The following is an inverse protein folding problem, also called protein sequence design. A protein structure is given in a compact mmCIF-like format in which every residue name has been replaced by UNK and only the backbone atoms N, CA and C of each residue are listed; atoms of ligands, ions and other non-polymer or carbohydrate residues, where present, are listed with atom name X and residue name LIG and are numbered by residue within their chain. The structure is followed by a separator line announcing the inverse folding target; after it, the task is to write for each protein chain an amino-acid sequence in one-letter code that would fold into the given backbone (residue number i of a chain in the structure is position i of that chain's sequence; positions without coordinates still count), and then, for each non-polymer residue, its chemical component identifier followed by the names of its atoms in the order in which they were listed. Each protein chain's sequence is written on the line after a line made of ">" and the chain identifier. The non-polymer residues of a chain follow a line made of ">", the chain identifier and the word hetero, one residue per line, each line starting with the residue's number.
data_IF_064806672333
#
_entry.id   IF_064806672333
#
_cell.length_a   1.000
_cell.length_b   1.000
_cell.length_c   1.000
_cell.angle_alpha   90.00
_cell.angle_beta   90.00
_cell.angle_gamma   90.00
#
_symmetry.space_group_name_H-M   'P 1'
#
loop_
_entity.id
_entity.type
_entity.pdbx_description
1 polymer ?
#
# COMPACT_ATOMS: atom_id res chain seq x y z
N UNK A 1 1.51 26.61 28.28
CA UNK A 1 2.31 26.94 28.09
C UNK A 1 2.69 26.35 26.89
N UNK A 2 2.74 25.10 26.39
CA UNK A 2 3.12 24.42 25.39
C UNK A 2 1.93 24.71 24.18
N UNK A 3 0.54 24.79 24.37
CA UNK A 3 -0.62 25.19 23.61
C UNK A 3 -0.34 26.31 22.99
N UNK A 4 -0.09 27.34 23.96
CA UNK A 4 0.21 29.19 24.10
C UNK A 4 1.08 29.23 22.95
N UNK A 5 2.34 27.93 22.77
CA UNK A 5 3.55 28.03 22.10
C UNK A 5 3.20 27.55 20.81
N UNK A 6 2.61 26.20 20.61
CA UNK A 6 1.84 26.31 19.38
C UNK A 6 0.76 27.91 18.15
N UNK A 7 0.22 27.87 19.04
CA UNK A 7 -0.77 29.01 18.51
C UNK A 7 0.06 29.75 18.10
N UNK A 8 1.48 30.33 19.10
CA UNK A 8 2.46 31.29 18.04
C UNK A 8 3.13 30.75 16.77
N UNK A 9 3.75 29.60 16.74
CA UNK A 9 3.92 29.48 16.09
C UNK A 9 3.33 28.72 14.70
N UNK A 10 2.20 28.83 15.15
CA UNK A 10 0.95 28.14 13.66
C UNK A 10 0.56 30.12 12.98
N UNK A 11 0.92 30.95 13.94
CA UNK A 11 1.26 32.47 13.27
C UNK A 11 2.07 32.72 12.65
N UNK A 12 3.03 31.83 12.40
CA UNK A 12 4.55 32.25 11.96
C UNK A 12 5.57 33.08 12.46
N UNK A 13 4.78 33.09 13.58
CA UNK A 13 6.07 34.37 14.63
C UNK A 13 7.50 34.07 14.84
N UNK A 14 7.61 32.84 14.45
CA UNK A 14 8.83 32.16 14.53
C UNK A 14 9.12 31.33 13.98
N UNK A 15 10.32 30.83 13.09
CA UNK A 15 10.52 29.71 12.07
C UNK A 15 11.14 28.51 13.10
N UNK A 16 10.70 27.20 12.46
CA UNK A 16 10.77 25.85 13.11
C UNK A 16 12.23 25.83 13.24
N UNK A 17 13.04 26.31 12.14
CA UNK A 17 14.38 26.47 12.43
C UNK A 17 15.02 26.44 13.68
N UNK A 18 15.09 27.83 13.85
CA UNK A 18 15.22 28.28 14.87
C UNK A 18 15.02 27.69 16.40
N UNK A 19 14.16 26.50 16.74
CA UNK A 19 14.15 25.85 17.66
C UNK A 19 15.05 25.63 18.17
N UNK A 20 16.05 25.78 19.22
CA UNK A 20 16.84 25.03 20.20
C UNK A 20 16.88 23.44 20.57
N UNK A 21 17.89 22.94 20.29
CA UNK A 21 18.53 21.82 19.92
C UNK A 21 17.77 20.95 21.37
N UNK A 22 18.07 21.78 23.08
CA UNK A 22 17.32 21.09 24.06
C UNK A 22 16.13 21.40 24.28
N UNK A 23 14.94 22.02 23.85
CA UNK A 23 13.78 22.21 23.58
C UNK A 23 13.20 21.04 23.31
N UNK A 24 13.76 20.72 21.81
CA UNK A 24 13.30 19.32 20.96
C UNK A 24 13.61 18.30 21.98
N UNK A 25 14.50 18.03 22.47
CA UNK A 25 14.93 17.22 23.19
C UNK A 25 14.16 16.75 24.30
N UNK A 26 13.81 18.06 25.07
CA UNK A 26 12.90 18.13 26.24
C UNK A 26 11.35 17.70 25.44
N UNK A 27 11.17 17.52 24.58
CA UNK A 27 9.41 17.29 24.03
C UNK A 27 9.71 15.85 23.79
N UNK A 28 11.20 14.93 22.82
CA UNK A 28 10.97 13.93 22.81
C UNK A 28 11.28 13.22 24.18
N UNK A 29 11.51 13.91 25.02
CA UNK A 29 11.88 13.11 26.63
C UNK A 29 10.41 12.92 27.38
N UNK A 30 9.05 13.45 26.78
CA UNK A 30 7.81 12.92 26.72
C UNK A 30 7.35 12.17 26.70
N UNK A 31 7.62 11.79 25.40
CA UNK A 31 7.20 10.07 24.13
C UNK A 31 8.25 9.15 25.16
N UNK A 32 9.92 9.42 25.62
CA UNK A 32 10.49 8.33 25.85
C UNK A 32 10.17 7.88 27.58
N UNK A 33 9.66 8.71 28.10
CA UNK A 33 9.17 8.47 29.37
C UNK A 33 8.55 7.27 29.85
N UNK A 34 9.43 5.96 31.05
CA UNK A 34 7.82 4.91 31.22
C UNK A 34 6.77 5.37 31.83
N UNK A 35 6.76 6.37 32.88
CA UNK A 35 6.09 6.79 33.18
C UNK A 35 5.08 7.76 32.09
N UNK A 36 3.42 7.38 31.66
CA UNK A 36 3.07 8.45 30.72
C UNK A 36 2.41 9.86 31.20
N UNK A 37 3.28 10.92 30.85
CA UNK A 37 2.81 12.34 31.29
C UNK A 37 1.64 12.24 31.15
N UNK A 38 0.75 13.26 31.72
CA UNK A 38 -0.91 13.94 31.77
C UNK A 38 -0.95 13.69 29.91
N UNK A 39 -2.39 13.65 29.65
CA UNK A 39 -2.85 13.56 28.33
C UNK A 39 -2.51 14.88 27.03
N UNK A 40 -2.94 15.62 28.00
CA UNK A 40 -2.53 17.00 26.75
C UNK A 40 -1.29 17.23 26.95
N UNK A 41 -0.22 17.36 28.08
CA UNK A 41 0.71 16.95 27.77
C UNK A 41 1.68 16.34 26.97
N UNK A 42 1.23 15.35 26.83
CA UNK A 42 1.80 14.37 25.38
C UNK A 42 1.70 14.21 24.13
N UNK A 43 0.24 15.01 24.13
CA UNK A 43 -0.46 15.31 22.70
C UNK A 43 -0.17 16.46 22.37
N UNK A 44 0.37 17.47 23.24
CA UNK A 44 0.44 19.03 22.72
C UNK A 44 2.51 18.52 22.13
N UNK A 45 3.27 17.54 22.88
CA UNK A 45 4.44 17.23 22.43
C UNK A 45 4.38 16.62 21.05
N UNK A 46 3.55 15.63 21.01
CA UNK A 46 3.50 15.29 19.89
C UNK A 46 3.50 15.55 18.74
N UNK A 47 2.39 16.60 18.58
CA UNK A 47 1.80 17.47 17.79
C UNK A 47 3.10 18.74 17.21
N UNK A 48 3.86 19.05 18.92
CA UNK A 48 5.25 20.16 18.43
C UNK A 48 6.03 19.26 17.55
N UNK A 49 6.53 18.14 17.89
CA UNK A 49 7.22 16.94 17.02
C UNK A 49 7.25 16.76 15.69
N UNK A 50 5.96 16.51 15.49
CA UNK A 50 5.28 16.83 13.64
C UNK A 50 5.33 17.95 13.29
N UNK A 51 5.15 19.09 14.31
CA UNK A 51 5.41 20.23 13.38
C UNK A 51 6.64 20.37 12.99
N UNK A 52 7.28 19.84 13.99
CA UNK A 52 9.05 19.85 13.67
C UNK A 52 9.25 19.23 12.45
N UNK A 53 8.96 18.29 12.53
CA UNK A 53 9.37 17.40 11.35
C UNK A 53 8.51 17.66 9.79
N UNK A 54 7.74 18.11 10.06
CA UNK A 54 6.90 18.72 8.58
C UNK A 54 7.67 19.67 8.14
N UNK A 55 7.90 21.02 9.00
CA UNK A 55 8.28 22.20 8.51
C UNK A 55 10.07 22.31 8.50
N UNK A 56 10.42 21.55 9.30
CA UNK A 56 12.12 20.95 9.43
C UNK A 56 13.08 20.48 9.14
N UNK A 57 13.61 20.35 7.33
CA UNK A 57 14.72 19.71 7.33
C UNK A 57 15.43 19.66 8.02
N UNK A 58 16.60 20.70 8.69
CA UNK A 58 17.09 20.45 9.50
C UNK A 58 17.17 20.04 11.06
N UNK A 59 16.06 20.10 11.73
CA UNK A 59 15.57 19.48 13.11
C UNK A 59 14.93 18.33 12.47
N UNK A 60 14.41 17.93 11.55
CA UNK A 60 14.32 16.18 11.23
C UNK A 60 14.76 15.32 11.88
N UNK A 61 16.46 14.96 11.71
CA UNK A 61 17.42 14.11 12.00
C UNK A 61 17.20 13.90 13.39
N UNK A 62 17.25 15.65 14.10
CA UNK A 62 17.58 15.38 15.88
C UNK A 62 16.32 14.63 16.08
N UNK A 63 15.14 14.86 15.63
CA UNK A 63 13.84 14.20 16.00
C UNK A 63 13.83 12.35 16.18
N UNK A 64 14.21 12.24 14.73
CA UNK A 64 14.28 10.82 13.95
C UNK A 64 15.35 10.11 14.72
N UNK A 65 16.40 10.28 15.11
CA UNK A 65 17.39 9.69 16.23
C UNK A 65 17.12 9.42 17.77
N UNK A 66 16.00 10.00 17.62
CA UNK A 66 15.59 9.90 19.75
C UNK A 66 14.31 9.57 19.41
N UNK A 67 13.89 8.88 18.57
CA UNK A 67 12.12 8.20 18.57
C UNK A 67 12.40 7.20 17.54
N UNK A 68 11.65 6.08 18.08
CA UNK A 68 11.63 4.76 17.18
C UNK A 68 10.17 4.31 17.15
N UNK A 69 9.41 3.71 16.41
CA UNK A 69 8.36 3.21 15.63
C UNK A 69 7.72 2.37 16.88
N UNK A 70 8.25 1.53 17.19
CA UNK A 70 8.03 0.06 18.52
C UNK A 70 7.74 1.01 19.64
N UNK A 71 8.57 2.59 20.17
CA UNK A 71 8.29 3.15 21.57
C UNK A 71 6.86 4.48 20.97
N UNK A 72 6.90 4.94 19.90
CA UNK A 72 5.09 4.69 19.42
C UNK A 72 4.38 4.46 19.49
N UNK A 73 4.41 2.84 19.15
CA UNK A 73 3.58 2.39 19.17
C UNK A 73 3.02 1.63 20.58
N UNK A 74 3.72 1.95 21.94
CA UNK A 74 3.73 1.88 22.72
C UNK A 74 2.38 2.50 23.34
N UNK A 75 2.51 3.91 22.73
CA UNK A 75 1.71 4.94 23.67
C UNK A 75 0.27 4.67 22.87
N UNK A 76 0.42 4.22 21.43
CA UNK A 76 -1.08 3.62 20.80
C UNK A 76 -1.78 2.13 21.43
N UNK A 77 -0.91 1.21 22.53
CA UNK A 77 -1.41 0.13 23.06
C UNK A 77 -1.69 0.61 24.25
N UNK A 78 -1.60 1.53 24.90
CA UNK A 78 -1.22 1.94 26.16
C UNK A 78 -2.00 2.77 26.82
N UNK A 79 -2.68 3.89 25.60
CA UNK A 79 -3.55 4.62 25.52
C UNK A 79 -5.01 4.47 25.07
N UNK A 80 -5.64 4.29 25.75
CA UNK A 80 -7.58 3.86 25.09
C UNK A 80 -7.74 5.20 24.61
N UNK A 81 -6.99 6.67 24.53
CA UNK A 81 -7.50 8.02 24.40
C UNK A 81 -6.86 8.29 22.68
N UNK A 82 -8.01 8.24 21.67
CA UNK A 82 -8.48 8.60 20.57
C UNK A 82 -7.39 9.93 19.96
N UNK A 83 -7.25 10.64 21.11
CA UNK A 83 -6.51 12.25 21.09
C UNK A 83 -4.84 11.51 20.64
N UNK A 84 -4.17 11.01 21.82
CA UNK A 84 -2.87 10.30 21.65
C UNK A 84 -3.01 9.46 20.79
N UNK A 85 -3.65 8.16 20.35
CA UNK A 85 -3.34 7.76 19.07
C UNK A 85 -3.56 8.56 17.97
N UNK A 86 -3.93 9.43 17.93
CA UNK A 86 -4.06 10.54 16.64
C UNK A 86 -2.37 10.91 16.64
N UNK A 87 -2.89 11.64 17.38
CA UNK A 87 -1.25 12.37 17.60
C UNK A 87 0.00 11.81 17.15
N UNK A 88 0.07 10.45 17.86
CA UNK A 88 1.04 9.62 17.36
C UNK A 88 1.46 9.13 16.37
N UNK A 89 -0.17 8.69 15.46
CA UNK A 89 -0.10 8.40 13.77
C UNK A 89 0.24 9.39 13.23
N UNK A 90 -0.10 10.54 13.42
CA UNK A 90 0.52 12.02 12.77
C UNK A 90 1.77 12.33 12.62
N UNK A 91 2.57 12.25 14.27
CA UNK A 91 4.19 12.07 13.90
C UNK A 91 4.37 10.56 13.20
N UNK A 92 3.83 9.69 12.99
CA UNK A 92 4.44 8.63 12.25
C UNK A 92 4.71 8.95 10.63
N UNK A 93 3.52 9.32 10.51
CA UNK A 93 3.17 9.93 9.24
C UNK A 93 4.39 10.83 8.80
N UNK A 94 4.39 11.84 9.18
CA UNK A 94 5.19 12.96 9.34
C UNK A 94 6.80 12.32 8.64
N UNK A 95 7.16 11.69 10.08
CA UNK A 95 7.89 10.81 9.83
C UNK A 95 8.75 10.02 8.77
N UNK A 96 7.50 9.15 8.41
CA UNK A 96 7.38 8.05 7.39
C UNK A 96 7.63 9.21 6.08
N UNK A 97 7.00 9.90 5.83
CA UNK A 97 6.38 10.94 4.46
C UNK A 97 8.27 11.67 4.67
N UNK A 98 8.35 12.40 5.25
CA UNK A 98 10.15 13.12 5.07
C UNK A 98 11.34 12.33 5.04
N UNK A 99 11.23 11.10 5.52
CA UNK A 99 12.12 10.18 5.35
C UNK A 99 13.24 9.70 4.30
N UNK A 100 14.07 9.35 4.16
CA UNK A 100 14.86 8.67 2.53
C UNK A 100 14.40 7.34 2.63
N UNK A 101 14.84 7.29 0.93
CA UNK A 101 14.29 6.07 0.47
C UNK A 101 14.86 5.25 1.10
N UNK A 102 16.00 4.48 2.01
CA UNK A 102 16.19 3.68 2.42
C UNK A 102 15.52 3.54 3.92
N UNK A 103 15.31 4.80 4.54
CA UNK A 103 14.88 5.02 5.71
C UNK A 103 13.21 4.29 5.56
N UNK A 104 12.69 4.82 4.53
CA UNK A 104 11.31 4.86 4.29
C UNK A 104 10.35 3.21 4.10
N UNK A 105 11.87 2.32 3.51
CA UNK A 105 11.65 0.83 3.36
C UNK A 105 11.42 0.45 4.63
N UNK A 106 12.26 0.82 5.25
CA UNK A 106 12.52 0.26 6.81
C UNK A 106 10.82 0.51 7.75
N UNK A 107 10.97 1.99 7.07
CA UNK A 107 9.58 2.29 8.05
C UNK A 107 8.14 1.16 7.76
N UNK A 108 7.93 1.57 6.53
CA UNK A 108 7.35 0.52 5.52
C UNK A 108 6.92 -1.07 6.10
N UNK A 109 8.66 -1.97 6.12
CA UNK A 109 8.49 -3.43 6.33
C UNK A 109 8.00 -3.30 8.00
N UNK A 110 8.38 -2.12 8.70
CA UNK A 110 8.07 -2.19 10.39
C UNK A 110 6.28 -2.29 10.28
N UNK A 111 6.18 -0.86 9.75
CA UNK A 111 4.30 -0.94 9.92
C UNK A 111 3.75 -2.02 9.62
N UNK A 112 3.68 -2.90 8.56
CA UNK A 112 3.22 -3.65 8.07
C UNK A 112 3.90 -5.14 8.80
N UNK A 113 4.63 -5.13 9.56
CA UNK A 113 5.16 -6.21 10.79
C UNK A 113 3.64 -6.79 11.21
N UNK A 114 3.33 -8.19 11.26
CA UNK A 114 2.22 -8.45 12.35
C UNK A 114 1.74 -7.64 13.14
N UNK A 115 3.26 -7.89 14.16
CA UNK A 115 3.15 -7.19 15.86
C UNK A 115 2.30 -5.87 15.72
N UNK A 116 2.71 -4.58 14.49
CA UNK A 116 2.22 -3.57 14.80
C UNK A 116 0.71 -3.17 13.97
N UNK A 117 0.91 -4.24 12.40
CA UNK A 117 -0.59 -4.20 12.13
C UNK A 117 -1.55 -4.74 13.23
N UNK A 118 -1.23 -5.58 14.29
CA UNK A 118 -2.40 -6.10 15.19
C UNK A 118 -2.20 -5.14 16.16
N UNK A 119 -1.64 -4.05 16.91
CA UNK A 119 -2.04 -3.10 17.37
C UNK A 119 -2.80 -1.79 16.81
N UNK A 120 -2.37 -1.38 15.63
CA UNK A 120 -3.02 -0.68 14.92
C UNK A 120 -4.81 -1.27 14.62
N UNK A 121 -5.19 -2.43 14.36
CA UNK A 121 -6.17 -3.21 14.11
C UNK A 121 -6.97 -2.73 15.68
N UNK A 122 -6.38 -3.48 16.45
CA UNK A 122 -6.81 -3.76 17.97
C UNK A 122 -7.22 -2.41 19.03
N UNK A 123 -6.44 -1.36 18.44
CA UNK A 123 -6.32 -0.45 19.08
C UNK A 123 -7.15 1.02 18.21
N UNK A 124 -7.11 1.25 17.07
CA UNK A 124 -7.74 2.09 16.47
C UNK A 124 -8.43 1.36 15.08
N UNK A 125 -8.85 0.62 14.57
CA UNK A 125 -9.58 0.36 13.76
C UNK A 125 -10.56 -0.75 14.49
N UNK A 126 -10.68 -1.09 15.65
CA UNK A 126 -11.98 -1.80 16.15
C UNK A 126 -13.28 -0.24 16.14
N UNK A 127 -12.76 0.57 16.27
CA UNK A 127 -13.54 2.25 16.50
C UNK A 127 -14.36 2.41 14.98
N UNK A 128 -13.80 1.79 13.79
CA UNK A 128 -14.17 2.18 12.50
C UNK A 128 -15.24 0.82 12.47
N UNK A 129 -15.39 0.18 12.74
CA UNK A 129 -16.50 -1.14 13.02
C UNK A 129 -17.25 -0.57 13.91
N UNK A 130 -17.79 -0.09 15.09
CA UNK A 130 -18.54 0.41 16.01
C UNK A 130 -19.33 1.30 16.52
N UNK A 131 -18.25 2.46 15.87
CA UNK A 131 -19.16 4.14 15.88
C UNK A 131 -18.61 5.31 15.18
N UNK A 132 -18.11 4.72 13.87
CA UNK A 132 -17.07 5.61 13.33
C UNK A 132 -15.78 6.09 13.95
N UNK A 133 -15.00 6.15 12.70
CA UNK A 133 -13.60 6.69 13.01
C UNK A 133 -13.83 8.32 13.04
N UNK A 134 -13.57 9.29 14.19
CA UNK A 134 -13.27 11.07 13.75
C UNK A 134 -12.47 11.45 12.48
N UNK A 135 -13.30 12.47 12.17
CA UNK A 135 -12.66 12.84 10.55
C UNK A 135 -10.93 12.71 10.80
N UNK A 136 -10.08 13.27 11.38
CA UNK A 136 -8.81 13.70 11.87
C UNK A 136 -7.91 12.32 11.58
N UNK A 137 -8.41 11.10 12.47
CA UNK A 137 -8.02 9.89 12.77
C UNK A 137 -8.08 9.52 11.40
N UNK A 138 -9.33 9.19 11.04
CA UNK A 138 -9.94 8.67 9.76
C UNK A 138 -8.67 9.32 8.16
N UNK A 139 -8.23 10.56 8.63
CA UNK A 139 -7.20 11.42 7.30
C UNK A 139 -6.01 10.73 7.65
N UNK A 140 -5.54 10.55 9.27
CA UNK A 140 -4.10 9.64 9.38
C UNK A 140 -4.13 8.73 8.88
N UNK A 141 -5.45 7.48 9.09
CA UNK A 141 -5.21 6.48 8.70
C UNK A 141 -5.17 6.56 7.04
N UNK A 142 -5.83 7.08 6.37
CA UNK A 142 -5.61 7.32 5.02
C UNK A 142 -4.38 8.11 4.55
N UNK A 143 -3.46 8.72 5.33
CA UNK A 143 -2.09 9.30 5.47
C UNK A 143 -1.62 7.63 5.15
N UNK A 144 -1.56 6.89 6.17
CA UNK A 144 -0.64 5.87 6.33
C UNK A 144 -0.66 5.16 5.65
N UNK A 145 -1.82 4.62 4.58
CA UNK A 145 -2.54 3.94 3.64
C UNK A 145 -1.46 4.11 2.99
N UNK A 146 -1.78 5.47 2.19
CA UNK A 146 -1.55 5.66 1.40
C UNK A 146 0.30 6.06 0.82
N UNK A 147 1.35 6.36 2.17
CA UNK A 147 2.63 5.70 2.43
C UNK A 147 2.57 4.46 2.46
N UNK A 148 2.18 3.16 2.63
CA UNK A 148 2.39 2.19 2.63
C UNK A 148 2.02 1.77 1.30
N UNK A 149 1.46 2.13 0.55
CA UNK A 149 1.04 2.05 -0.93
C UNK A 149 1.83 2.33 -1.75
N UNK A 150 2.67 3.84 -1.30
CA UNK A 150 3.74 4.11 -2.31
C UNK A 150 4.58 3.95 -2.20
N UNK A 151 4.96 2.48 -1.20
CA UNK A 151 6.07 1.43 -1.63
C UNK A 151 5.90 1.02 -2.92
N UNK A 152 5.13 0.66 -3.66
CA UNK A 152 5.03 0.13 -4.88
C UNK A 152 5.27 0.26 -5.94
N UNK A 153 5.35 2.49 -5.37
CA UNK A 153 5.53 3.29 -6.82
C UNK A 153 7.15 2.58 -7.34
N UNK A 154 8.13 2.43 -7.02
CA UNK A 154 9.37 1.85 -7.15
C UNK A 154 9.25 0.78 -7.96
N UNK A 155 8.71 -0.44 -8.07
CA UNK A 155 8.42 -1.57 -8.72
C UNK A 155 7.42 -1.26 -9.97
N UNK A 156 6.83 -0.67 -9.58
CA UNK A 156 5.43 0.27 -10.58
C UNK A 156 6.06 0.73 -12.09
N UNK A 157 7.04 1.69 -11.73
CA UNK A 157 7.75 1.94 -12.62
C UNK A 157 9.24 1.59 -13.12
N UNK A 158 9.87 0.57 -12.65
CA UNK A 158 10.75 -0.66 -12.72
C UNK A 158 10.28 -1.24 -14.30
N UNK A 159 10.93 -0.93 -15.41
CA UNK A 159 11.06 -1.24 -16.78
C UNK A 159 11.87 -2.96 -16.44
N UNK A 160 11.25 -4.04 -17.22
CA UNK A 160 12.04 -5.22 -17.25
C UNK A 160 13.35 -5.27 -17.89
N UNK A 161 14.77 -5.46 -17.10
CA UNK A 161 16.01 -5.83 -17.75
C UNK A 161 15.81 -7.02 -18.29
N UNK A 162 15.98 -7.28 -19.46
CA UNK A 162 16.49 -8.30 -20.10
C UNK A 162 17.08 -9.86 -19.62
N UNK A 163 18.30 -8.64 -18.99
CA UNK A 163 19.87 -9.66 -18.30
C UNK A 163 19.00 -9.96 -16.82
N UNK A 164 18.09 -9.43 -16.24
CA UNK A 164 17.24 -10.26 -14.91
C UNK A 164 17.09 -11.85 -15.06
N UNK A 165 17.84 -12.29 -14.54
CA UNK A 165 17.64 -13.48 -13.96
C UNK A 165 16.27 -13.77 -13.54
N UNK A 166 16.28 -13.54 -12.31
CA UNK A 166 15.19 -13.72 -11.37
C UNK A 166 13.89 -13.85 -12.39
N UNK A 167 13.92 -12.05 -12.84
CA UNK A 167 12.71 -12.06 -13.53
C UNK A 167 12.23 -12.87 -14.43
N UNK A 168 13.32 -13.24 -15.33
CA UNK A 168 13.04 -14.48 -16.26
C UNK A 168 12.72 -15.72 -15.77
N UNK A 169 13.18 -15.99 -14.70
CA UNK A 169 12.51 -17.39 -14.39
C UNK A 169 11.59 -17.06 -13.49
N UNK A 170 11.22 -16.38 -12.91
CA UNK A 170 9.51 -15.74 -12.52
C UNK A 170 8.72 -16.04 -13.71
N UNK A 171 8.88 -15.64 -14.91
CA UNK A 171 7.94 -15.94 -16.14
C UNK A 171 7.92 -17.53 -16.44
N UNK A 172 9.04 -18.09 -16.51
CA UNK A 172 9.32 -19.49 -16.71
C UNK A 172 8.07 -19.80 -15.81
N UNK A 173 8.45 -19.63 -14.65
CA UNK A 173 7.69 -20.45 -13.11
C UNK A 173 6.21 -20.74 -13.78
N UNK A 174 5.78 -18.94 -14.09
CA UNK A 174 4.47 -19.08 -14.12
C UNK A 174 3.61 -19.61 -15.02
N UNK A 175 4.29 -20.16 -16.05
CA UNK A 175 4.00 -21.17 -17.65
C UNK A 175 4.63 -22.15 -16.95
N UNK A 176 5.29 -23.14 -16.07
CA UNK A 176 5.78 -24.13 -15.55
C UNK A 176 4.42 -24.62 -14.44
N UNK A 177 3.97 -23.60 -13.91
CA UNK A 177 2.56 -23.66 -12.40
C UNK A 177 1.84 -24.28 -13.81
N UNK A 178 1.33 -23.29 -14.57
CA UNK A 178 0.14 -23.12 -15.38
C UNK A 178 -0.24 -24.63 -16.11
N UNK A 179 0.73 -24.86 -17.01
CA UNK A 179 0.57 -26.35 -17.55
C UNK A 179 1.19 -27.29 -16.73
N UNK A 180 1.89 -27.42 -16.00
CA UNK A 180 2.83 -28.75 -15.13
C UNK A 180 3.56 -29.49 -16.37
N UNK A 181 3.71 -30.60 -16.35
CA UNK A 181 4.79 -31.31 -17.54
C UNK A 181 4.30 -31.13 -19.00
N UNK A 182 2.60 -30.83 -19.13
CA UNK A 182 1.98 -31.06 -20.10
C UNK A 182 2.73 -30.12 -21.06
N UNK A 183 2.89 -31.13 -22.35
CA UNK A 183 3.57 -30.64 -23.71
C UNK A 183 2.25 -29.51 -24.40
N UNK A 184 2.44 -28.32 -23.98
CA UNK A 184 1.61 -27.74 -24.74
C UNK A 184 2.56 -26.71 -25.83
N UNK A 185 2.05 -26.33 -26.46
CA UNK A 185 2.37 -25.48 -27.66
C UNK A 185 2.44 -24.26 -27.78
N UNK A 186 3.29 -23.49 -27.74
CA UNK A 186 2.89 -21.90 -27.76
C UNK A 186 2.49 -21.36 -26.30
N UNK A 187 2.65 -21.99 -25.27
CA UNK A 187 2.69 -21.33 -23.96
C UNK A 187 2.49 -20.37 -23.67
N UNK A 188 3.28 -19.44 -24.36
CA UNK A 188 3.28 -18.15 -23.72
C UNK A 188 1.81 -17.65 -24.25
N UNK A 189 1.56 -17.40 -25.76
CA UNK A 189 0.39 -17.28 -26.48
C UNK A 189 -0.67 -17.70 -25.88
N UNK A 190 -0.84 -18.95 -25.19
CA UNK A 190 -2.02 -19.52 -24.14
C UNK A 190 -2.03 -18.96 -22.89
N UNK A 191 -0.96 -18.42 -22.53
CA UNK A 191 -1.07 -17.57 -20.98
C UNK A 191 -1.66 -16.31 -21.22
N UNK A 192 -1.91 -15.96 -22.56
CA UNK A 192 -2.59 -14.54 -22.65
C UNK A 192 -1.29 -13.54 -23.01
N UNK A 193 0.11 -13.79 -23.04
CA UNK A 193 0.68 -12.59 -23.09
C UNK A 193 0.80 -11.85 -25.08
N UNK A 194 0.86 -10.86 -25.14
CA UNK A 194 1.26 -9.93 -26.12
C UNK A 194 2.28 -10.96 -27.00
N UNK A 195 4.08 -10.48 -26.61
CA UNK A 195 4.58 -11.44 -27.16
C UNK A 195 4.41 -12.53 -26.46
N UNK A 196 4.19 -13.50 -27.55
CA UNK A 196 4.79 -15.09 -27.35
C UNK A 196 5.90 -15.41 -27.44
N UNK A 197 6.89 -14.65 -27.69
CA UNK A 197 8.24 -15.25 -28.31
C UNK A 197 9.18 -15.10 -27.19
N UNK A 198 8.54 -13.92 -26.41
CA UNK A 198 9.86 -12.98 -25.63
C UNK A 198 8.85 -12.30 -24.48
N UNK A 199 8.08 -12.83 -23.86
CA UNK A 199 7.04 -12.26 -22.48
C UNK A 199 7.19 -11.15 -22.00
N UNK A 200 9.04 -11.02 -21.84
CA UNK A 200 9.77 -10.27 -20.81
C UNK A 200 9.17 -8.66 -21.37
N UNK A 201 9.01 -8.72 -23.25
CA UNK A 201 8.87 -7.53 -23.00
C UNK A 201 7.54 -6.80 -22.93
N UNK A 202 6.46 -7.37 -22.49
CA UNK A 202 5.44 -6.69 -22.23
C UNK A 202 5.24 -6.36 -20.90
N UNK A 203 6.30 -6.39 -20.18
CA UNK A 203 6.64 -5.62 -18.58
C UNK A 203 7.73 -4.34 -18.71
N UNK A 204 8.10 -4.42 -20.16
CA UNK A 204 8.73 -2.80 -20.48
C UNK A 204 8.29 -1.70 -20.15
N UNK A 205 7.04 -1.68 -20.87
CA UNK A 205 5.88 -0.68 -20.48
C UNK A 205 5.57 -0.25 -18.93
N UNK A 206 5.87 0.87 -18.30
CA UNK A 206 5.64 1.45 -17.24
C UNK A 206 4.74 2.49 -17.12
N UNK A 207 4.00 2.42 -16.49
CA UNK A 207 2.91 1.74 -15.14
C UNK A 207 2.70 0.57 -16.22
N UNK A 208 2.49 -0.77 -15.57
CA UNK A 208 2.80 -1.06 -14.03
C UNK A 208 4.49 -1.80 -14.17
N UNK A 209 4.77 -2.14 -15.27
CA UNK A 209 6.38 -2.56 -14.96
C UNK A 209 6.08 -3.89 -14.29
N UNK A 210 7.44 -4.15 -13.66
CA UNK A 210 7.47 -5.17 -13.00
C UNK A 210 6.70 -5.65 -11.97
N UNK A 211 5.83 -4.63 -11.32
CA UNK A 211 5.10 -4.75 -9.98
C UNK A 211 3.46 -5.96 -11.01
N UNK A 212 3.34 -5.83 -12.61
CA UNK A 212 2.51 -6.69 -12.71
C UNK A 212 3.30 -8.09 -12.35
N UNK A 213 4.38 -8.43 -12.94
CA UNK A 213 5.25 -9.64 -13.12
C UNK A 213 5.10 -9.82 -11.35
N UNK A 214 5.32 -9.59 -9.99
CA UNK A 214 5.34 -9.78 -8.80
C UNK A 214 4.25 -9.97 -8.37
N UNK A 215 2.63 -9.45 -9.08
CA UNK A 215 1.57 -10.01 -8.64
C UNK A 215 1.00 -10.92 -9.64
N UNK A 216 1.71 -11.20 -10.62
CA UNK A 216 1.32 -12.70 -11.36
C UNK A 216 1.52 -13.77 -10.64
N UNK A 217 3.11 -13.45 -9.99
CA UNK A 217 4.05 -14.65 -9.39
C UNK A 217 3.56 -15.13 -7.97
N UNK A 218 2.91 -13.98 -7.38
CA UNK A 218 2.43 -13.87 -6.52
C UNK A 218 0.87 -15.00 -6.33
N UNK A 219 0.03 -14.34 -7.09
CA UNK A 219 -1.52 -15.16 -7.36
C UNK A 219 -1.00 -17.02 -7.85
N UNK A 220 0.25 -16.85 -8.69
CA UNK A 220 0.78 -18.11 -8.97
C UNK A 220 1.20 -19.27 -8.04
N UNK A 221 1.82 -18.05 -6.93
CA UNK A 221 2.86 -19.34 -5.77
C UNK A 221 1.19 -19.88 -4.29
N UNK A 222 0.67 -18.52 -4.35
CA UNK A 222 -0.17 -18.80 -3.29
C UNK A 222 -1.63 -19.07 -3.28
N UNK A 223 -2.31 -18.85 -4.86
CA UNK A 223 -3.46 -19.62 -5.31
C UNK A 223 -3.83 -20.96 -6.36
N UNK A 224 -2.59 -21.33 -6.44
CA UNK A 224 -2.35 -22.32 -7.45
C UNK A 224 -3.35 -23.00 -7.84
N UNK A 225 -3.76 -24.23 -6.72
CA UNK A 225 -4.83 -25.33 -6.97
C UNK A 225 -6.25 -24.90 -7.50
N UNK A 226 -6.61 -23.74 -6.94
CA UNK A 226 -8.30 -23.57 -6.97
C UNK A 226 -8.19 -21.79 -7.68
N UNK A 227 -7.39 -21.23 -7.98
CA UNK A 227 -7.29 -20.13 -8.86
C UNK A 227 -6.38 -20.21 -10.03
N UNK A 228 -4.94 -20.05 -10.05
CA UNK A 228 -4.52 -19.59 -11.30
C UNK A 228 -4.31 -20.96 -12.54
N UNK A 229 -3.70 -21.65 -11.90
CA UNK A 229 -4.16 -22.84 -12.76
C UNK A 229 -5.25 -23.45 -13.39
N UNK A 230 -6.16 -23.39 -12.78
CA UNK A 230 -7.51 -23.58 -13.07
C UNK A 230 -8.33 -21.99 -14.01
N UNK A 231 -8.02 -20.80 -13.81
CA UNK A 231 -7.86 -19.76 -14.31
C UNK A 231 -7.58 -19.65 -15.80
N UNK A 232 -5.96 -20.07 -15.70
CA UNK A 232 -5.19 -19.95 -17.26
C UNK A 232 -5.93 -21.25 -18.05
N UNK A 233 -5.95 -22.71 -17.42
CA UNK A 233 -6.65 -23.62 -18.43
C UNK A 233 -8.43 -23.69 -18.95
N UNK A 234 -8.54 -22.99 -18.37
CA UNK A 234 -10.26 -22.33 -18.58
C UNK A 234 -10.15 -21.53 -19.79
N UNK A 235 -9.10 -20.71 -19.93
CA UNK A 235 -9.24 -19.77 -21.42
C UNK A 235 -8.16 -20.50 -22.37
N UNK A 236 -6.94 -21.07 -21.93
CA UNK A 236 -6.62 -22.19 -22.56
C UNK A 236 -7.18 -23.08 -24.21
N UNK A 237 -8.04 -23.46 -23.08
CA UNK A 237 -9.25 -24.43 -24.13
C UNK A 237 -10.20 -23.58 -25.07
N UNK A 238 -10.45 -22.70 -24.78
CA UNK A 238 -11.25 -21.92 -25.31
C UNK A 238 -10.61 -22.23 -27.07
N UNK A 239 -11.42 -22.05 -27.85
CA UNK A 239 -11.05 -22.10 -29.49
C UNK A 239 -12.53 -21.41 -30.07
N UNK A 240 -13.32 -20.53 -29.22
CA UNK A 240 -13.71 -19.04 -29.52
C UNK A 240 -12.92 -18.54 -28.92
N UNK A 241 -12.92 -17.14 -30.55
CA UNK A 241 -11.86 -15.80 -29.66
C UNK A 241 -12.85 -15.20 -28.44
N UNK A 242 -13.21 -15.82 -27.22
CA UNK A 242 -13.26 -14.84 -26.00
C UNK A 242 -12.51 -16.02 -25.15
N UNK A 243 -11.35 -15.78 -25.00
CA UNK A 243 -10.24 -16.16 -24.30
C UNK A 243 -10.22 -15.21 -23.70
N UNK A 244 -10.17 -15.10 -22.05
CA UNK A 244 -9.39 -14.03 -21.41
C UNK A 244 -7.73 -13.90 -21.55
N UNK A 245 -7.07 -12.88 -22.20
CA UNK A 245 -5.69 -13.30 -21.88
C UNK A 245 -4.75 -12.90 -21.08
N UNK A 246 -5.23 -14.02 -19.54
CA UNK A 246 -4.42 -13.89 -18.95
C UNK A 246 -2.93 -12.66 -18.12
N UNK A 247 -2.13 -13.02 -18.95
CA UNK A 247 -0.80 -11.98 -19.16
C UNK A 247 -1.43 -10.64 -19.59
N UNK A 248 -1.83 -10.36 -20.68
CA UNK A 248 -2.31 -8.98 -20.70
C UNK A 248 -3.36 -8.43 -19.36
N UNK A 249 -3.93 -9.33 -19.15
CA UNK A 249 -5.67 -8.80 -17.89
C UNK A 249 -4.71 -8.20 -16.98
N UNK A 250 -3.48 -9.45 -16.53
CA UNK A 250 -2.88 -9.13 -15.02
C UNK A 250 -1.87 -7.72 -15.05
N UNK A 251 -1.21 -7.33 -16.37
CA UNK A 251 -0.85 -6.06 -16.48
C UNK A 251 -1.69 -5.08 -16.54
N UNK A 252 -2.78 -5.00 -16.79
CA UNK A 252 -3.73 -3.78 -17.64
C UNK A 252 -4.45 -4.27 -16.27
N UNK A 253 -4.93 -4.92 -15.29
CA UNK A 253 -5.70 -5.10 -14.04
C UNK A 253 -4.55 -4.06 -12.65
N UNK A 254 -3.57 -4.75 -12.93
CA UNK A 254 -2.50 -4.14 -11.81
C UNK A 254 -2.17 -2.79 -11.56
N UNK A 255 -2.06 -2.21 -13.11
CA UNK A 255 -2.18 -0.52 -13.76
C UNK A 255 -3.75 0.22 -13.08
N UNK A 256 -4.73 -0.20 -13.49
CA UNK A 256 -5.58 0.20 -12.99
C UNK A 256 -5.95 -0.06 -11.61
N UNK A 257 -4.98 -1.09 -10.57
CA UNK A 257 -5.51 -0.66 -9.43
C UNK A 257 -4.06 -0.12 -8.69
N UNK A 258 -2.97 0.34 -9.54
CA UNK A 258 -2.34 1.52 -9.34
C UNK A 258 -3.33 2.64 -9.76
N UNK A 259 -3.95 3.17 -10.23
CA UNK A 259 -4.96 4.18 -10.49
C UNK A 259 -5.70 4.53 -9.33
N UNK A 260 -6.41 3.53 -9.42
CA UNK A 260 -7.90 3.60 -8.09
C UNK A 260 -6.87 3.96 -6.94
N UNK A 261 -5.94 3.11 -6.10
CA UNK A 261 -5.21 2.74 -5.51
C UNK A 261 -4.04 4.28 -5.11
N UNK A 262 -4.09 5.04 -6.54
CA UNK A 262 -2.96 6.25 -6.51
C UNK A 262 -1.85 6.10 -5.76
N UNK A 263 -1.45 5.34 -6.27
CA UNK A 263 -0.25 4.74 -5.97
C UNK A 263 1.34 5.50 -6.26
N UNK A 264 1.78 6.11 -5.88
CA UNK A 264 2.66 6.90 -6.21
C UNK A 264 2.61 8.79 -5.94
N UNK A 265 1.24 9.00 -5.88
CA UNK A 265 0.52 9.98 -5.06
C UNK A 265 0.85 10.44 -3.65
N UNK A 266 1.17 11.68 -3.63
CA UNK A 266 1.29 12.30 -1.87
C UNK A 266 0.31 12.25 -1.46
N UNK A 267 -0.16 12.04 -0.43
CA UNK A 267 -1.52 12.07 0.60
C UNK A 267 -1.96 13.23 0.22
N UNK A 268 -3.05 13.42 0.73
CA UNK A 268 -4.29 14.75 -0.07
C UNK A 268 -4.51 15.32 1.31
N UNK A 269 -4.81 16.76 1.48
CA UNK A 269 -4.67 17.53 3.04
C UNK A 269 -6.18 16.91 3.58
N UNK A 270 -7.00 16.42 2.81
CA UNK A 270 -8.57 16.28 3.54
C UNK A 270 -8.88 14.94 3.15
N UNK A 271 -7.66 14.38 2.68
CA UNK A 271 -8.03 12.73 2.13
C UNK A 271 -8.60 12.11 3.48
N UNK A 272 -9.56 11.26 3.85
CA UNK A 272 -10.66 10.67 4.59
C UNK A 272 -10.92 8.97 4.53
N UNK A 273 -10.63 8.67 3.03
CA UNK A 273 -11.20 7.78 2.60
C UNK A 273 -10.04 6.44 2.53
N UNK A 274 -9.84 4.99 3.95
CA UNK A 274 -9.50 4.07 3.62
C UNK A 274 -9.96 2.75 3.58
N UNK A 275 -9.05 2.03 3.06
CA UNK A 275 -9.89 0.49 3.24
C UNK A 275 -8.79 -0.57 4.40
N UNK A 276 -9.99 -0.48 5.05
CA UNK A 276 -9.14 -1.43 6.64
C UNK A 276 -8.31 -2.95 6.10
N UNK A 277 -8.92 -3.39 5.47
CA UNK A 277 -7.75 -4.34 4.13
C UNK A 277 -6.28 -4.39 4.50
N UNK A 278 -5.70 -3.38 4.08
CA UNK A 278 -4.53 -2.70 4.05
C UNK A 278 -3.81 -2.66 5.38
N UNK A 279 -4.58 -2.78 6.62
CA UNK A 279 -4.14 -3.15 7.79
C UNK A 279 -3.83 -4.15 8.16
N UNK A 280 -4.97 -5.06 7.84
CA UNK A 280 -5.43 -6.75 8.46
C UNK A 280 -4.55 -7.45 7.30
N UNK A 281 -3.89 -7.56 6.45
CA UNK A 281 -3.20 -8.62 5.99
C UNK A 281 -1.82 -8.12 4.94
N UNK A 282 -0.45 -9.09 5.65
CA UNK A 282 0.59 -9.05 5.20
C UNK A 282 0.96 -8.71 3.81
N UNK A 283 0.05 -8.96 2.58
CA UNK A 283 0.01 -8.82 1.07
C UNK A 283 -1.29 -8.32 0.78
N UNK A 284 -2.09 -7.85 0.95
CA UNK A 284 -3.07 -6.64 1.08
C UNK A 284 -3.01 -6.52 -0.67
N UNK A 285 -2.01 -5.85 -1.34
CA UNK A 285 -2.35 -5.40 -2.23
C UNK A 285 -2.02 -6.40 -3.35
N UNK A 286 -1.20 -7.62 -3.17
CA UNK A 286 -1.58 -8.92 -3.94
C UNK A 286 -2.44 -9.77 -3.96
N UNK A 287 -3.29 -10.01 -2.39
CA UNK A 287 -4.65 -10.04 -2.40
C UNK A 287 -5.82 -10.02 -3.16
N UNK A 288 -5.47 -8.33 -2.96
CA UNK A 288 -6.72 -8.04 -4.14
C UNK A 288 -6.57 -8.00 -5.43
N UNK A 289 -5.40 -7.98 -5.61
CA UNK A 289 -5.16 -8.54 -7.25
C UNK A 289 -5.74 -9.62 -7.33
N UNK A 290 -5.37 -10.30 -6.73
CA UNK A 290 -5.82 -11.69 -6.49
C UNK A 290 -7.23 -12.52 -6.73
N UNK A 291 -8.07 -11.37 -5.79
CA UNK A 291 -9.22 -11.31 -6.10
C UNK A 291 -10.03 -10.75 -7.30
N UNK A 292 -9.25 -9.46 -7.76
CA UNK A 292 -9.29 -8.85 -8.82
C UNK A 292 -9.37 -9.78 -10.46
N UNK A 293 -8.56 -10.37 -10.32
CA UNK A 293 -8.06 -11.20 -11.81
C UNK A 293 -9.27 -12.31 -11.81
N UNK A 294 -9.53 -12.96 -10.88
CA UNK A 294 -10.62 -13.60 -11.00
C UNK A 294 -11.89 -13.07 -11.34
N UNK A 295 -12.21 -11.81 -10.37
CA UNK A 295 -13.35 -10.95 -11.02
C UNK A 295 -13.44 -10.78 -12.28
N UNK A 296 -12.06 -10.31 -12.67
CA UNK A 296 -11.94 -9.92 -14.55
C UNK A 296 -12.35 -11.05 -15.04
N UNK A 297 -11.95 -12.45 -15.14
CA UNK A 297 -12.13 -13.58 -15.86
C UNK A 297 -13.58 -13.82 -15.71
N UNK A 298 -14.44 -13.57 -14.54
CA UNK A 298 -15.90 -13.85 -14.32
C UNK A 298 -16.81 -12.78 -15.45
N UNK A 299 -16.29 -11.53 -15.19
CA UNK A 299 -16.62 -10.67 -15.98
C UNK A 299 -16.45 -10.99 -17.22
N UNK A 300 -15.54 -11.37 -18.05
CA UNK A 300 -15.32 -11.48 -19.15
C UNK A 300 -15.84 -12.44 -19.94
N UNK A 301 -16.22 -13.45 -19.25
CA UNK A 301 -17.17 -14.61 -19.85
C UNK A 301 -18.88 -14.06 -19.26
N UNK A 302 -19.15 -13.79 -18.02
CA UNK A 302 -20.35 -13.19 -18.51
C UNK A 302 -20.69 -12.04 -19.74
N UNK A 303 -20.00 -11.53 -19.80
CA UNK A 303 -19.74 -10.42 -21.08
C UNK A 303 -19.56 -11.21 -22.21
N UNK A 304 -19.27 -11.96 -22.47
CA UNK A 304 -18.90 -12.75 -23.74
C UNK A 304 -17.89 -12.28 -24.58
N UNK A 305 -17.16 -11.19 -23.89
CA UNK A 305 -16.26 -10.40 -24.36
C UNK A 305 -15.31 -10.97 -25.57
N UNK A 306 -14.55 -10.44 -26.32
CA UNK A 306 -13.13 -10.36 -27.04
C UNK A 306 -12.46 -9.52 -26.67
N UNK A 307 -10.99 -9.84 -27.42
CA UNK A 307 -9.90 -8.85 -27.21
C UNK A 307 -9.97 -7.33 -27.47
N UNK A 308 -11.19 -7.02 -28.22
CA UNK A 308 -11.64 -5.72 -28.66
C UNK A 308 -12.26 -5.21 -27.58
N UNK A 309 -12.88 -5.90 -26.54
CA UNK A 309 -13.94 -5.31 -25.22
C UNK A 309 -13.02 -5.05 -23.82
N UNK A 310 -11.58 -4.85 -24.17
CA UNK A 310 -10.62 -5.10 -22.76
C UNK A 310 -10.97 -4.35 -22.30
N UNK A 311 -11.07 -2.83 -23.22
CA UNK A 311 -11.31 -1.68 -21.70
C UNK A 311 -12.79 -1.73 -21.58
N UNK A 312 -13.66 -2.29 -22.11
CA UNK A 312 -15.21 -2.12 -21.32
C UNK A 312 -15.41 -3.06 -20.40
N UNK A 313 -14.34 -4.21 -19.99
CA UNK A 313 -14.64 -5.26 -19.33
C UNK A 313 -13.70 -4.48 -18.12
N UNK A 314 -12.61 -3.88 -17.99
CA UNK A 314 -11.91 -3.30 -17.05
C UNK A 314 -13.00 -1.93 -16.53
N UNK A 315 -13.93 -1.36 -17.17
CA UNK A 315 -14.17 -0.47 -17.27
C UNK A 315 -15.87 -1.09 -15.97
N UNK A 316 -16.39 -2.13 -16.39
CA UNK A 316 -16.84 -2.74 -15.45
C UNK A 316 -16.59 -3.42 -14.19
N UNK A 317 -15.59 -3.90 -13.73
CA UNK A 317 -14.65 -4.24 -12.98
C UNK A 317 -14.03 -3.12 -12.05
N UNK A 318 -13.61 -1.66 -12.89
CA UNK A 318 -13.29 -1.05 -11.87
C UNK A 318 -15.07 -0.60 -10.97
N UNK A 319 -16.20 -0.21 -11.70
CA UNK A 319 -17.53 0.02 -11.26
C UNK A 319 -17.78 -1.13 -10.29
N UNK A 320 -17.61 -2.61 -10.35
CA UNK A 320 -18.46 -3.58 -9.49
C UNK A 320 -17.70 -3.32 -8.06
N UNK A 321 -16.52 -3.24 -7.26
CA UNK A 321 -16.43 -2.67 -6.19
C UNK A 321 -17.01 -2.21 -5.72
N UNK A 322 -17.85 -1.27 -5.91
CA UNK A 322 -19.12 -0.31 -5.12
C UNK A 322 -20.51 -1.36 -5.30
N UNK A 323 -20.71 -2.27 -5.67
CA UNK A 323 -21.92 -3.02 -5.50
C UNK A 323 -21.19 -4.41 -4.54
N UNK A 324 -20.26 -4.60 -4.78
CA UNK A 324 -19.92 -5.69 -3.37
C UNK A 324 -20.07 -5.09 -1.55
N UNK A 325 -20.12 -3.89 -1.46
CA UNK A 325 -20.28 -3.39 -0.12
C UNK A 325 -21.77 -2.97 -0.05
N UNK A 326 -22.42 -3.61 -0.60
CA UNK A 326 -24.33 -3.51 -0.14
C UNK A 326 -24.77 -5.04 -0.52
N UNK A 327 -24.03 -6.22 0.27
CA UNK A 327 -25.00 -7.13 0.23
C UNK A 327 -24.18 -7.73 1.83
#
# INVERSE_FOLDING_TARGET
>A
MLTSFLELMDHGIMPWDDLQPPFIEKMVSFINVQVTPETRTLSTALTILENIVLNSQSKYTLVEKQITIPHLLQHISNSKKVEIQQSVLALINALFQKSEAQKRKYWAATLSSRQYRTILTNNVLIHAETGGIGADMAHQLYVLQQLLLNQYEERMNTSMDPSDQDATDKIKELRRIAFEEARVQKEYKKLGFRNDINPAQDFMETPPGMLALDNMIFFARNHWISGYAKLVLENCYRADSHECPFGRASIELTKLLCEILKIGEVPTEQGQTFHPMFFSHDHAFEELFSICIVLLNKTWKEMKATTEDFSKVLSVVRAGPDHSHKQ
#
